data_IF_970083635326
#
_entry.id   IF_970083635326
#
_cell.length_a   1.000
_cell.length_b   1.000
_cell.length_c   1.000
_cell.angle_alpha   90.00
_cell.angle_beta   90.00
_cell.angle_gamma   90.00
#
_symmetry.space_group_name_H-M   'P 1'
#
loop_
_entity.id
_entity.type
_entity.pdbx_description
1 polymer ?
#
# COMPACT_ATOMS: atom_id res chain seq x y z
N UNK A 1 -8.62 -13.56 20.25
CA UNK A 1 -8.27 -12.47 20.57
C UNK A 1 -9.02 -11.77 21.99
N UNK A 2 -8.08 -11.02 22.79
CA UNK A 2 -7.95 -10.35 24.13
C UNK A 2 -9.53 -9.98 24.75
N UNK A 3 -9.50 -9.20 23.48
CA UNK A 3 -11.29 -8.49 23.61
C UNK A 3 -12.39 -9.10 23.51
N UNK A 4 -12.45 -10.29 23.87
CA UNK A 4 -13.37 -11.48 23.62
C UNK A 4 -13.32 -11.79 25.17
N UNK A 5 -12.06 -11.93 25.96
CA UNK A 5 -11.73 -12.23 27.01
C UNK A 5 -11.99 -11.04 28.45
N UNK A 6 -11.64 -10.03 28.04
CA UNK A 6 -11.48 -8.97 28.44
C UNK A 6 -12.40 -7.52 27.42
N UNK A 7 -13.71 -7.80 28.17
CA UNK A 7 -14.83 -6.85 27.68
C UNK A 7 -14.54 -5.19 28.21
N UNK A 8 -14.20 -5.16 29.17
CA UNK A 8 -14.33 -3.94 30.06
C UNK A 8 -12.99 -3.08 29.53
N UNK A 9 -11.96 -3.76 28.43
CA UNK A 9 -10.92 -2.95 28.53
C UNK A 9 -11.15 -2.12 27.10
N UNK A 10 -10.34 -0.95 26.96
CA UNK A 10 -10.37 0.01 26.34
C UNK A 10 -9.21 -0.14 25.30
N UNK A 11 -8.41 -0.55 24.14
CA UNK A 11 -7.88 -0.77 23.35
C UNK A 11 -7.51 0.20 22.26
N UNK A 12 -6.19 0.21 21.96
CA UNK A 12 -5.96 0.99 20.68
C UNK A 12 -4.40 0.75 19.96
N UNK A 13 -4.90 0.23 19.22
CA UNK A 13 -3.18 0.08 18.60
C UNK A 13 -1.89 0.84 17.97
N UNK A 14 -0.92 0.42 18.93
CA UNK A 14 0.30 1.44 19.52
C UNK A 14 1.21 1.68 18.15
N UNK A 15 0.91 0.89 16.83
CA UNK A 15 1.74 0.64 15.82
C UNK A 15 1.14 -0.04 14.68
N UNK A 16 0.95 0.33 13.24
CA UNK A 16 0.54 -0.09 12.53
C UNK A 16 1.15 -0.42 11.44
N UNK A 17 1.57 -1.56 10.63
CA UNK A 17 1.90 -1.56 9.21
C UNK A 17 1.24 -1.12 8.51
N UNK A 18 1.34 -0.46 6.86
CA UNK A 18 0.69 0.00 6.02
C UNK A 18 -0.12 -1.36 5.00
N UNK A 19 -0.19 -2.72 5.14
CA UNK A 19 -0.55 -4.03 5.23
C UNK A 19 -1.08 -4.42 6.02
N UNK A 20 -1.21 -4.00 7.04
CA UNK A 20 -2.30 -4.47 8.03
C UNK A 20 -3.49 -3.14 8.12
N UNK A 21 -3.55 -2.04 7.50
CA UNK A 21 -4.79 -0.92 7.61
C UNK A 21 -6.34 -1.97 7.29
N UNK A 22 -6.54 -2.12 6.50
CA UNK A 22 -7.63 -2.67 6.20
C UNK A 22 -8.08 -3.49 7.23
N UNK A 23 -7.31 -4.63 7.89
CA UNK A 23 -7.32 -6.22 8.78
C UNK A 23 -7.61 -5.17 10.49
N UNK A 24 -6.83 -4.23 10.31
CA UNK A 24 -7.28 -3.31 11.85
C UNK A 24 -8.38 -2.54 11.62
N UNK A 25 -9.19 -1.84 10.88
CA UNK A 25 -10.11 -0.93 10.18
C UNK A 25 -11.27 -2.57 10.77
N UNK A 26 -10.92 -3.51 10.04
CA UNK A 26 -12.51 -4.65 10.22
C UNK A 26 -12.06 -4.79 11.72
N UNK A 27 -11.05 -4.75 12.56
CA UNK A 27 -11.50 -4.96 14.09
C UNK A 27 -11.96 -3.57 14.59
N UNK A 28 -11.43 -2.54 14.35
CA UNK A 28 -12.17 -1.26 15.06
C UNK A 28 -13.80 -0.80 14.70
N UNK A 29 -14.24 -1.30 13.83
CA UNK A 29 -15.27 -1.73 13.24
C UNK A 29 -16.30 -3.03 14.08
N UNK A 30 -15.69 -4.06 14.58
CA UNK A 30 -16.36 -5.15 14.83
C UNK A 30 -16.39 -4.88 16.33
N UNK A 31 -15.18 -3.96 17.04
CA UNK A 31 -15.27 -4.12 18.82
C UNK A 31 -15.19 -2.45 18.97
N UNK A 32 -16.43 -2.10 19.38
CA UNK A 32 -16.29 -0.81 19.81
C UNK A 32 -15.35 -0.03 20.74
N UNK A 33 -15.02 -0.99 21.79
CA UNK A 33 -14.01 -0.49 22.87
C UNK A 33 -12.36 -0.57 22.07
N UNK A 34 -12.10 -1.28 21.03
CA UNK A 34 -11.01 -0.49 19.82
C UNK A 34 -11.24 0.75 19.48
N UNK A 35 -10.45 1.89 20.19
CA UNK A 35 -11.03 3.39 19.38
C UNK A 35 -9.78 3.36 18.00
N UNK A 36 -9.42 2.30 17.75
CA UNK A 36 -8.38 3.14 16.58
C UNK A 36 -6.76 2.22 16.46
N UNK A 37 -6.09 2.87 15.68
CA UNK A 37 -4.39 2.72 15.85
C UNK A 37 -3.37 3.90 15.29
N UNK A 38 -2.64 3.73 15.61
CA UNK A 38 -1.50 4.49 15.02
C UNK A 38 -0.43 3.94 13.94
N UNK A 39 -0.95 4.59 12.76
CA UNK A 39 -0.09 4.38 12.06
C UNK A 39 1.61 4.82 12.20
N UNK A 40 2.34 3.86 11.76
CA UNK A 40 3.80 4.43 11.44
C UNK A 40 4.14 4.62 9.63
N UNK A 41 4.62 5.21 9.73
CA UNK A 41 4.10 6.87 10.01
C UNK A 41 3.65 7.53 9.25
N UNK A 42 2.85 8.58 9.67
CA UNK A 42 1.88 9.47 8.62
C UNK A 42 3.17 10.39 7.62
N UNK A 43 4.18 11.02 8.47
CA UNK A 43 5.34 12.05 7.94
C UNK A 43 6.51 10.65 8.13
N UNK A 44 7.23 10.72 6.97
CA UNK A 44 8.85 10.57 7.24
C UNK A 44 9.14 11.14 7.46
N UNK A 45 11.08 10.11 8.02
CA UNK A 45 11.53 10.92 8.80
C UNK A 45 13.03 10.83 8.53
N UNK A 46 14.03 11.54 9.29
CA UNK A 46 15.46 11.33 9.21
C UNK A 46 15.74 10.13 10.05
N UNK A 47 16.71 8.78 9.78
CA UNK A 47 16.55 7.87 11.33
C UNK A 47 16.12 6.31 10.12
N UNK A 48 16.94 5.29 10.67
CA UNK A 48 15.78 3.88 10.42
C UNK A 48 16.14 3.92 8.77
N UNK A 49 17.37 4.37 7.93
CA UNK A 49 17.54 4.77 6.70
C UNK A 49 16.52 3.00 5.83
N UNK A 50 15.64 3.18 5.18
CA UNK A 50 15.15 2.47 4.21
C UNK A 50 14.19 1.20 5.21
N UNK A 51 13.68 1.24 5.88
CA UNK A 51 12.78 0.59 6.58
C UNK A 51 11.84 0.37 6.19
N UNK A 52 11.28 1.18 5.82
CA UNK A 52 9.86 0.93 4.31
C UNK A 52 10.47 0.75 3.22
N UNK A 53 11.40 0.63 2.80
CA UNK A 53 12.01 0.22 1.34
C UNK A 53 11.55 -0.47 0.98
N UNK A 54 11.09 -0.37 -0.73
CA UNK A 54 10.61 -1.31 -2.00
C UNK A 54 11.49 -1.62 -2.93
N UNK A 55 13.04 -1.08 -3.04
CA UNK A 55 13.72 -1.09 -3.81
C UNK A 55 15.02 -1.68 -3.23
N UNK A 56 16.36 -2.07 -3.90
CA UNK A 56 17.45 -2.37 -3.46
C UNK A 56 17.75 -3.98 -3.25
N UNK A 57 19.45 -4.34 -2.50
CA UNK A 57 19.46 -5.10 -2.50
C UNK A 57 19.53 -5.35 -1.06
N UNK A 58 19.44 -6.77 -0.21
CA UNK A 58 19.48 -7.19 0.97
C UNK A 58 20.61 -6.85 0.71
N UNK A 59 21.52 -6.50 1.90
CA UNK A 59 22.71 -6.67 2.32
C UNK A 59 22.90 -8.09 3.00
N UNK A 60 24.48 -8.29 2.94
CA UNK A 60 24.85 -9.68 3.41
C UNK A 60 24.19 -10.23 4.80
N UNK A 61 24.07 -8.66 5.45
CA UNK A 61 23.81 -9.50 7.40
C UNK A 61 22.72 -9.27 7.87
N UNK A 62 21.78 -9.03 6.62
CA UNK A 62 19.98 -9.16 6.75
C UNK A 62 19.79 -8.05 7.70
N UNK A 63 20.70 -6.96 7.39
CA UNK A 63 19.97 -5.87 8.31
C UNK A 63 19.07 -4.83 7.59
N UNK A 64 17.86 -4.41 7.69
CA UNK A 64 16.92 -3.90 7.79
C UNK A 64 17.06 -2.53 7.21
N UNK A 65 17.94 -1.81 8.57
CA UNK A 65 18.59 -0.37 8.48
C UNK A 65 19.60 -0.19 7.49
N UNK A 66 20.53 -0.65 7.03
CA UNK A 66 21.33 -0.36 6.17
C UNK A 66 21.25 -0.50 5.07
N UNK A 67 20.65 0.77 4.03
CA UNK A 67 20.38 0.53 2.75
C UNK A 67 20.77 1.67 1.91
N UNK A 68 21.42 1.92 1.68
CA UNK A 68 22.41 3.14 -0.01
C UNK A 68 21.00 2.93 -0.78
N UNK A 69 20.09 4.06 -1.11
CA UNK A 69 20.78 5.13 -1.15
C UNK A 69 19.77 5.37 -0.38
N UNK A 70 18.92 5.26 0.10
CA UNK A 70 18.23 5.46 1.24
C UNK A 70 18.54 6.42 2.55
N UNK A 71 17.83 7.90 2.69
CA UNK A 71 18.38 8.64 3.89
C UNK A 71 17.20 8.60 4.83
N UNK A 72 16.29 8.41 4.17
CA UNK A 72 14.17 8.65 5.05
C UNK A 72 14.21 7.46 5.48
N UNK A 73 13.43 7.13 6.88
CA UNK A 73 12.58 5.56 6.55
C UNK A 73 12.06 5.09 5.09
N UNK A 74 11.76 5.85 4.57
CA UNK A 74 10.90 5.35 3.50
C UNK A 74 9.48 4.67 3.53
N UNK A 75 8.86 4.86 5.38
CA UNK A 75 7.46 4.10 5.63
C UNK A 75 6.33 5.68 6.04
N UNK A 76 6.76 6.62 5.85
CA UNK A 76 5.64 7.84 5.56
C UNK A 76 4.26 7.72 4.84
N UNK A 77 3.30 8.14 5.31
CA UNK A 77 2.09 8.04 4.25
C UNK A 77 2.42 9.37 3.08
N UNK A 78 3.31 10.37 4.19
CA UNK A 78 3.97 11.46 3.42
C UNK A 78 5.10 11.24 3.15
N UNK A 79 5.90 11.64 2.61
CA UNK A 79 7.59 11.64 2.32
C UNK A 79 8.04 12.94 2.40
N UNK A 80 9.61 13.24 2.93
CA UNK A 80 9.58 14.29 4.13
C UNK A 80 9.58 15.64 3.15
N UNK A 81 9.26 15.37 1.86
CA UNK A 81 8.71 16.41 1.64
C UNK A 81 7.79 17.01 0.98
N UNK A 82 6.69 16.54 1.99
CA UNK A 82 5.08 16.39 1.87
C UNK A 82 4.57 15.74 0.50
N UNK A 83 4.84 15.36 -0.13
CA UNK A 83 4.52 13.94 -1.16
C UNK A 83 3.66 13.13 -0.74
N UNK A 84 2.30 13.07 -0.70
CA UNK A 84 1.49 12.06 -0.87
C UNK A 84 1.67 10.86 -1.27
N UNK A 85 2.00 9.92 -0.34
CA UNK A 85 2.32 7.95 -0.96
C UNK A 85 1.00 7.62 -1.48
N UNK A 86 0.97 6.90 -2.21
CA UNK A 86 0.36 5.80 -2.47
C UNK A 86 -0.88 4.90 -1.34
N UNK A 87 -0.04 4.69 0.11
CA UNK A 87 -0.45 3.54 1.06
C UNK A 87 -1.16 4.42 1.59
N UNK A 88 -1.40 6.03 1.80
CA UNK A 88 -2.03 6.81 2.24
C UNK A 88 -3.53 7.11 1.70
N UNK A 89 -3.47 7.24 0.72
CA UNK A 89 -4.99 7.04 -0.66
C UNK A 89 -5.29 5.23 0.04
N UNK A 90 -4.32 4.72 -0.07
CA UNK A 90 -5.06 3.17 0.13
C UNK A 90 -5.82 3.16 1.48
N UNK A 91 -5.20 3.87 3.05
CA UNK A 91 -5.85 3.99 3.93
C UNK A 91 -7.00 4.63 3.89
N UNK A 92 -7.64 5.84 2.96
CA UNK A 92 -8.56 6.67 2.90
C UNK A 92 -9.93 5.67 2.64
N UNK A 93 -9.42 4.64 1.14
CA UNK A 93 -10.27 3.83 0.62
C UNK A 93 -10.95 2.63 1.72
N UNK A 94 -9.84 2.29 2.66
CA UNK A 94 -10.29 1.23 3.25
C UNK A 94 -10.83 1.78 4.51
N UNK A 95 -10.49 2.65 5.08
CA UNK A 95 -11.29 3.49 6.54
C UNK A 95 -12.94 4.05 5.96
N UNK A 96 -12.79 4.58 4.33
CA UNK A 96 -14.30 4.86 3.94
C UNK A 96 -13.95 6.83 3.83
N UNK A 97 -13.19 7.08 3.97
CA UNK A 97 -12.97 8.50 3.57
C UNK A 97 -13.09 8.99 1.88
N UNK A 98 -12.79 8.02 1.44
CA UNK A 98 -12.01 8.28 -0.23
C UNK A 98 -13.53 7.03 -0.71
N UNK A 99 -14.33 7.77 -1.27
CA UNK A 99 -15.24 6.35 -2.67
C UNK A 99 -15.22 6.30 -3.65
N UNK A 100 -13.98 7.25 -4.16
CA UNK A 100 -13.54 7.09 -5.71
C UNK A 100 -12.30 6.38 -5.35
N UNK A 101 -12.33 5.68 -6.49
CA UNK A 101 -10.80 4.60 -6.45
C UNK A 101 -9.62 5.87 -6.84
N UNK A 102 -8.35 5.00 -6.45
CA UNK A 102 -7.41 5.37 -6.77
C UNK A 102 -6.40 4.15 -6.99
N UNK A 103 -6.28 5.44 -8.62
CA UNK A 103 -5.05 4.34 -9.65
C UNK A 103 -3.93 4.62 -9.44
N UNK A 104 -3.08 2.89 -9.30
CA UNK A 104 -1.32 3.14 -8.93
C UNK A 104 -0.53 2.11 -9.74
N UNK A 105 0.20 2.75 -10.44
CA UNK A 105 1.10 2.01 -11.81
C UNK A 105 2.46 1.87 -11.05
N UNK A 106 2.99 0.69 -11.47
CA UNK A 106 4.08 -0.05 -10.69
C UNK A 106 5.12 1.08 -11.81
N UNK A 107 6.00 1.43 -11.02
CA UNK A 107 7.39 2.08 -11.35
C UNK A 107 7.92 0.98 -12.65
N UNK A 108 7.76 1.56 -13.87
CA UNK A 108 8.02 0.75 -14.89
C UNK A 108 10.25 1.07 -15.09
N UNK A 109 10.55 2.08 -14.47
CA UNK A 109 11.72 2.09 -14.26
C UNK A 109 12.81 1.00 -13.12
N UNK A 110 11.43 0.41 -12.52
CA UNK A 110 12.19 -0.50 -11.44
C UNK A 110 11.73 -1.95 -12.08
N UNK A 111 12.76 -2.45 -11.95
CA UNK A 111 13.02 -3.88 -11.85
C UNK A 111 12.20 -4.56 -10.85
N UNK A 112 10.62 -5.14 -10.91
CA UNK A 112 9.75 -5.97 -9.87
C UNK A 112 10.64 -6.52 -8.86
N UNK A 113 11.56 -7.55 -10.08
CA UNK A 113 12.32 -8.81 -9.38
C UNK A 113 13.10 -8.21 -8.12
N UNK A 114 13.78 -7.15 -7.83
CA UNK A 114 14.56 -6.26 -7.14
C UNK A 114 13.60 -5.78 -6.29
N UNK A 115 12.57 -6.06 -5.73
CA UNK A 115 11.34 -5.57 -4.91
C UNK A 115 11.66 -6.19 -3.39
N UNK A 116 12.37 -5.66 -2.67
CA UNK A 116 12.53 -5.95 -0.97
C UNK A 116 11.26 -5.83 0.01
N UNK A 117 11.30 -6.87 0.67
CA UNK A 117 9.75 -6.36 1.31
C UNK A 117 10.05 -6.32 2.86
N UNK A 118 10.01 -5.23 3.44
CA UNK A 118 9.61 -5.05 5.13
C UNK A 118 8.36 -5.28 5.54
N UNK A 119 7.84 -5.30 6.57
CA UNK A 119 6.90 -5.08 6.93
C UNK A 119 6.11 -3.83 6.89
N UNK A 120 7.07 -2.62 6.81
CA UNK A 120 6.83 -0.91 6.72
C UNK A 120 6.65 -0.98 5.04
N UNK A 121 6.73 -1.28 3.90
CA UNK A 121 6.89 -1.40 2.77
C UNK A 121 5.99 -1.42 2.27
N UNK A 122 5.98 -0.60 1.28
CA UNK A 122 4.54 -0.26 0.24
C UNK A 122 5.09 -0.45 -1.09
N UNK A 123 4.47 -1.34 -2.20
CA UNK A 123 4.85 -1.27 -3.47
C UNK A 123 5.34 -0.20 -4.52
N UNK A 124 6.62 0.04 -4.91
CA UNK A 124 6.85 0.93 -5.89
C UNK A 124 5.95 1.63 -6.61
N UNK A 125 4.77 1.83 -6.56
CA UNK A 125 3.62 2.43 -7.77
C UNK A 125 3.57 4.23 -7.15
N UNK A 126 3.22 4.84 -8.68
CA UNK A 126 2.80 6.22 -8.79
C UNK A 126 1.17 5.99 -9.28
N UNK A 127 1.07 7.25 -9.39
CA UNK A 127 -0.40 7.69 -9.77
C UNK A 127 -0.11 8.36 -10.83
N UNK A 128 0.42 7.46 -12.05
CA UNK A 128 1.28 8.34 -13.01
C UNK A 128 0.72 6.87 -14.20
N UNK A 129 0.24 7.89 -15.41
CA UNK A 129 0.88 6.77 -17.05
C UNK A 129 1.65 7.81 -17.72
N UNK A 130 2.91 8.30 -17.30
CA UNK A 130 3.94 8.79 -18.69
C UNK A 130 4.74 8.16 -17.91
N UNK A 131 5.10 7.25 -18.98
CA UNK A 131 6.95 6.40 -19.30
C UNK A 131 7.17 6.15 -19.90
N UNK A 132 7.48 7.41 -20.86
CA UNK A 132 8.40 7.59 -21.84
C UNK A 132 9.54 6.54 -22.15
N UNK A 133 9.91 5.77 -23.23
CA UNK A 133 10.31 5.02 -23.08
C UNK A 133 9.93 3.70 -22.81
N UNK A 134 9.07 3.41 -22.33
CA UNK A 134 8.61 2.20 -22.31
C UNK A 134 7.26 1.22 -22.83
N UNK A 135 7.30 2.49 -24.05
CA UNK A 135 6.11 1.77 -25.06
C UNK A 135 5.95 0.21 -25.68
N UNK A 136 4.37 -0.20 -25.26
CA UNK A 136 4.92 -1.43 -25.41
C UNK A 136 4.91 -2.63 -24.53
N UNK A 137 5.78 -1.89 -23.79
CA UNK A 137 6.40 -2.81 -22.60
C UNK A 137 4.91 -3.65 -21.45
N UNK A 138 5.62 -4.54 -20.82
CA UNK A 138 4.00 -4.64 -19.46
C UNK A 138 3.99 -4.15 -18.70
N UNK A 139 2.60 -3.59 -18.10
CA UNK A 139 2.32 -2.97 -16.84
C UNK A 139 1.32 -2.88 -16.21
N UNK A 140 2.10 -3.01 -14.94
CA UNK A 140 0.96 -3.32 -13.71
C UNK A 140 0.31 -2.07 -13.08
N UNK A 141 -1.07 -2.12 -13.35
CA UNK A 141 -1.57 -1.22 -12.22
C UNK A 141 -2.51 -1.98 -11.00
N UNK A 142 -2.31 -1.49 -10.12
CA UNK A 142 -3.49 -1.42 -9.15
C UNK A 142 -4.45 0.17 -9.15
N UNK A 143 -5.61 -0.83 -8.44
CA UNK A 143 -6.95 -0.24 -8.00
C UNK A 143 -7.08 -0.06 -6.81
N UNK A 144 -7.06 0.99 -5.67
CA UNK A 144 -7.61 0.22 -4.43
C UNK A 144 -8.99 1.30 -4.07
N UNK A 145 -9.83 0.20 -3.71
CA UNK A 145 -11.19 0.69 -3.86
C UNK A 145 -11.94 -0.21 -2.95
N UNK A 146 -13.44 0.17 -2.32
CA UNK A 146 -14.19 -0.61 -1.90
C UNK A 146 -15.46 -0.50 -2.84
N UNK A 147 -15.71 -2.07 -2.89
CA UNK A 147 -16.76 -2.25 -3.69
C UNK A 147 -16.91 -3.92 -4.31
N UNK A 148 -17.78 -4.35 -5.27
CA UNK A 148 -18.01 -5.52 -5.30
C UNK A 148 -16.50 -6.00 -6.46
N UNK A 149 -16.34 -4.89 -7.52
CA UNK A 149 -15.55 -5.36 -9.02
C UNK A 149 -15.54 -3.96 -9.56
N UNK A 150 -14.03 -3.93 -9.68
CA UNK A 150 -13.43 -2.91 -10.57
C UNK A 150 -12.97 -3.49 -11.59
N UNK A 151 -13.51 -2.15 -12.57
CA UNK A 151 -13.19 -2.05 -14.27
C UNK A 151 -11.48 -1.64 -14.76
N UNK A 152 -10.72 -1.87 -15.19
CA UNK A 152 -10.13 -0.80 -15.93
C UNK A 152 -9.90 -0.50 -17.53
N UNK A 153 -10.05 0.73 -17.57
CA UNK A 153 -10.46 1.22 -19.12
C UNK A 153 -9.43 1.90 -19.50
N UNK A 154 -8.90 1.81 -20.09
CA UNK A 154 -7.68 2.39 -20.91
C UNK A 154 -7.85 2.93 -22.44
N UNK A 155 -7.50 4.37 -22.73
CA UNK A 155 -8.42 4.79 -24.43
C UNK A 155 -9.43 4.35 -24.51
N UNK A 156 -10.54 4.57 -23.56
CA UNK A 156 -11.68 3.80 -23.32
C UNK A 156 -12.10 2.63 -24.30
N UNK A 157 -11.27 1.52 -23.88
CA UNK A 157 -11.73 -0.26 -24.20
C UNK A 157 -11.03 -0.50 -23.27
N UNK A 158 -12.03 -1.51 -22.51
CA UNK A 158 -11.80 -2.44 -21.48
C UNK A 158 -10.83 -2.91 -21.68
N UNK A 159 -9.89 -2.88 -20.32
CA UNK A 159 -8.79 -3.94 -20.09
C UNK A 159 -9.39 -5.32 -19.47
N UNK A 160 -10.64 -5.47 -18.83
CA UNK A 160 -11.20 -6.15 -18.11
C UNK A 160 -11.39 -5.93 -16.87
N UNK A 161 -12.49 -6.63 -16.02
CA UNK A 161 -13.33 -6.78 -15.12
C UNK A 161 -12.91 -7.67 -13.69
N UNK A 162 -12.36 -7.57 -12.71
CA UNK A 162 -11.95 -8.34 -11.59
C UNK A 162 -12.92 -8.30 -10.24
N UNK A 163 -13.00 -8.66 -9.69
CA UNK A 163 -14.01 -8.53 -8.20
C UNK A 163 -12.62 -7.94 -7.20
N UNK A 164 -12.97 -6.91 -6.47
CA UNK A 164 -12.27 -6.27 -5.16
C UNK A 164 -12.38 -7.40 -3.98
N UNK A 165 -11.14 -7.79 -3.80
CA UNK A 165 -10.99 -8.60 -2.91
C UNK A 165 -11.04 -7.83 -1.53
N UNK A 166 -11.80 -9.07 -0.87
CA UNK A 166 -12.40 -8.62 0.67
C UNK A 166 -11.11 -8.94 2.03
N UNK A 167 -11.09 -7.93 2.91
CA UNK A 167 -10.19 -8.37 4.11
C UNK A 167 -10.21 -10.04 4.29
N UNK A 168 -11.09 -10.91 3.96
CA UNK A 168 -11.25 -12.30 4.63
C UNK A 168 -10.82 -13.44 3.51
N UNK A 169 -10.02 -12.95 2.67
CA UNK A 169 -9.84 -13.66 1.28
C UNK A 169 -8.30 -13.63 0.72
N UNK A 170 -7.70 -13.92 2.32
CA UNK A 170 -6.00 -14.32 1.94
C UNK A 170 -5.00 -13.66 2.53
N UNK A 171 -3.47 -13.56 1.68
CA UNK A 171 -2.39 -12.86 2.16
C UNK A 171 -2.59 -11.57 1.24
N UNK A 172 -3.11 -10.99 0.49
CA UNK A 172 -2.99 -10.10 -0.28
C UNK A 172 -4.17 -9.04 -0.02
N UNK A 173 -3.52 -7.83 -0.11
CA UNK A 173 -4.20 -6.50 0.39
C UNK A 173 -5.60 -6.32 0.21
N UNK A 174 -6.41 -6.19 1.07
CA UNK A 174 -8.22 -6.09 0.96
C UNK A 174 -8.08 -4.58 0.22
N UNK A 175 -9.36 -4.82 -0.86
CA UNK A 175 -9.57 -3.73 -1.36
C UNK A 175 -8.56 -2.75 -2.77
N UNK A 176 -7.15 -4.22 -2.98
CA UNK A 176 -6.82 -3.86 -4.03
C UNK A 176 -6.77 -4.53 -5.21
N UNK A 177 -7.18 -4.30 -6.07
CA UNK A 177 -6.99 -5.32 -7.68
C UNK A 177 -6.03 -4.61 -8.49
N UNK A 178 -5.75 -5.65 -9.06
CA UNK A 178 -4.43 -5.26 -9.71
C UNK A 178 -4.30 -6.15 -11.83
N UNK A 179 -4.33 -5.09 -12.13
CA UNK A 179 -4.30 -5.37 -13.58
C UNK A 179 -2.94 -4.91 -14.16
N UNK A 180 -2.82 -6.61 -14.86
CA UNK A 180 -1.79 -6.23 -15.91
C UNK A 180 -2.41 -6.09 -17.42
N UNK A 181 -1.49 -4.95 -18.30
CA UNK A 181 -1.61 -4.66 -19.75
C UNK A 181 -0.24 -4.21 -20.06
N UNK A 182 -0.53 -3.70 -21.51
CA UNK A 182 0.98 -2.99 -22.26
C UNK A 182 1.09 -1.65 -21.98
N UNK A 183 2.11 -1.04 -21.42
CA UNK A 183 1.80 0.44 -21.41
C UNK A 183 1.14 0.92 -22.71
N UNK A 184 0.69 1.91 -23.11
CA UNK A 184 0.11 2.74 -24.62
C UNK A 184 0.18 3.91 -23.96
N UNK A 185 0.71 5.02 -24.58
CA UNK A 185 0.47 6.76 -24.21
C UNK A 185 -0.93 6.91 -24.81
#
# INVERSE_FOLDING_TARGET
LDMENFTDWICVGSETFPKDIAKNWELVKKYPAILGDFSWTSWDYLGEPGIGRNRGTVNRSGDIYEVFPYKTANCGDFDITGYRRPQSYYRECMIGHRTDPYLAVYNMKCEAEKAIKTPWSWPDVVSSWSWRGHEGEPVRVEVYGVGEEAELIINGKSVGRKPVRKVTEGKDLAGVTVFETIYQP
#
